data_IF_524267146323
#
_entry.id   IF_524267146323
#
_cell.length_a   1.000
_cell.length_b   1.000
_cell.length_c   1.000
_cell.angle_alpha   90.00
_cell.angle_beta   90.00
_cell.angle_gamma   90.00
#
_symmetry.space_group_name_H-M   'P 1'
#
loop_
_entity.id
_entity.type
_entity.pdbx_description
1 polymer ?
#
# COMPACT_ATOMS: atom_id res chain seq x y z
N UNK A 1 15.11 -10.39 -11.46
CA UNK A 1 13.98 -11.47 -11.39
C UNK A 1 12.68 -10.28 -10.63
N UNK A 2 11.79 -10.27 -10.41
CA UNK A 2 10.59 -9.59 -10.15
C UNK A 2 9.36 -9.90 -9.73
N UNK A 3 8.79 -9.96 -8.73
CA UNK A 3 7.36 -10.29 -8.44
C UNK A 3 6.64 -8.85 -8.97
N UNK A 4 5.68 -9.19 -10.18
CA UNK A 4 4.90 -8.09 -10.45
C UNK A 4 3.08 -8.39 -10.22
N UNK A 5 2.51 -7.43 -9.33
CA UNK A 5 1.22 -7.45 -9.56
C UNK A 5 0.43 -6.40 -9.89
N UNK A 6 -0.79 -6.30 -10.06
CA UNK A 6 -1.82 -5.11 -9.94
C UNK A 6 -2.88 -5.68 -9.70
N UNK A 7 -3.29 -4.70 -9.27
CA UNK A 7 -5.09 -4.45 -8.65
C UNK A 7 -5.42 -3.16 -7.97
N UNK A 8 -6.60 -3.45 -7.20
CA UNK A 8 -7.20 -2.38 -6.34
C UNK A 8 -7.09 -2.46 -5.27
N UNK A 9 -6.58 -1.93 -4.24
CA UNK A 9 -6.38 -1.64 -3.05
C UNK A 9 -6.93 0.00 -1.98
N UNK A 10 -7.29 -0.93 -0.90
CA UNK A 10 -8.05 0.15 -0.38
C UNK A 10 -6.68 0.83 0.65
N UNK A 11 -7.10 2.23 0.93
CA UNK A 11 -5.86 2.78 1.69
C UNK A 11 -6.20 2.92 3.53
N UNK A 12 -6.07 1.77 4.03
CA UNK A 12 -6.52 1.25 5.44
C UNK A 12 -5.74 3.27 6.57
N UNK A 13 -4.07 3.04 6.31
CA UNK A 13 -3.90 4.15 7.27
C UNK A 13 -3.66 5.59 6.26
N UNK A 14 -4.07 6.63 6.98
CA UNK A 14 -3.44 7.57 6.36
C UNK A 14 -1.78 7.36 5.98
N UNK A 15 -2.05 8.13 4.83
CA UNK A 15 -0.21 8.10 3.88
C UNK A 15 0.24 9.30 4.84
N UNK A 16 1.53 8.44 4.70
CA UNK A 16 2.53 9.32 5.77
C UNK A 16 3.88 9.63 4.50
N UNK A 17 4.15 11.04 4.65
CA UNK A 17 5.44 11.10 3.71
C UNK A 17 7.13 11.56 4.15
N UNK A 18 7.83 10.52 3.97
CA UNK A 18 8.87 10.66 4.17
C UNK A 18 10.09 11.29 3.23
N UNK A 19 10.91 12.25 3.28
CA UNK A 19 11.73 12.87 2.78
C UNK A 19 12.79 12.72 3.10
N UNK A 20 13.88 12.17 2.39
CA UNK A 20 15.14 12.03 2.42
C UNK A 20 16.33 13.11 2.61
N UNK A 21 17.43 13.45 2.97
CA UNK A 21 18.44 14.67 2.78
C UNK A 21 18.70 14.41 1.35
N UNK A 22 18.66 13.81 0.47
CA UNK A 22 18.86 13.81 -1.09
C UNK A 22 17.32 14.43 -1.99
N UNK A 23 16.55 14.71 -1.13
CA UNK A 23 15.01 15.04 -1.80
C UNK A 23 14.73 14.02 -2.18
N UNK A 24 14.84 12.74 -2.25
CA UNK A 24 14.05 11.81 -2.50
C UNK A 24 12.54 11.56 -1.52
N UNK A 25 11.30 11.16 -2.11
CA UNK A 25 10.12 11.22 -1.16
C UNK A 25 10.17 9.42 -1.07
N UNK A 26 9.46 9.30 -0.16
CA UNK A 26 8.26 7.91 -0.14
C UNK A 26 7.21 8.44 0.46
N UNK A 27 6.42 7.53 0.11
CA UNK A 27 4.75 7.57 1.05
C UNK A 27 4.69 5.94 1.49
N UNK A 28 4.06 5.98 2.79
CA UNK A 28 4.07 5.12 3.12
C UNK A 28 2.57 4.87 3.56
N UNK A 29 1.81 3.70 3.71
CA UNK A 29 0.76 3.24 4.37
C UNK A 29 0.30 1.72 4.10
N UNK A 30 -0.45 1.32 4.89
CA UNK A 30 -1.37 0.31 5.00
C UNK A 30 -2.33 -0.04 3.68
N UNK A 31 -1.84 -1.19 2.59
CA UNK A 31 -2.90 -1.28 1.83
C UNK A 31 -3.97 -2.22 2.08
N UNK A 32 -5.45 -2.46 2.35
CA UNK A 32 -5.97 -3.50 2.28
C UNK A 32 -6.50 -4.78 0.72
N UNK A 33 -6.44 -5.41 1.10
CA UNK A 33 -6.51 -6.29 -0.07
C UNK A 33 -7.87 -7.49 0.68
N UNK A 34 -9.25 -7.15 -0.36
CA UNK A 34 -10.20 -8.02 0.14
C UNK A 34 -10.55 -9.68 -0.72
N UNK A 35 -9.95 -10.46 -0.38
CA UNK A 35 -9.96 -11.82 -0.61
C UNK A 35 -11.29 -12.60 -0.60
N UNK A 36 -12.45 -11.90 -0.46
CA UNK A 36 -13.82 -12.79 -0.77
C UNK A 36 -13.96 -13.02 0.81
N UNK A 37 -14.92 -14.21 0.86
CA UNK A 37 -15.65 -14.66 2.53
C UNK A 37 -15.26 -15.58 2.51
N UNK A 38 -15.54 -15.95 3.79
CA UNK A 38 -15.49 -17.08 4.82
C UNK A 38 -16.46 -17.82 5.15
N UNK A 39 -16.37 -19.02 5.24
CA UNK A 39 -17.26 -20.00 5.53
C UNK A 39 -18.64 -19.33 6.23
N UNK A 40 -18.25 -18.19 7.13
CA UNK A 40 -19.37 -17.91 8.15
C UNK A 40 -20.12 -16.18 7.35
N UNK A 41 -19.80 -16.33 6.14
CA UNK A 41 -20.37 -15.30 5.27
C UNK A 41 -19.57 -13.35 5.56
N UNK A 42 -18.27 -13.49 6.47
CA UNK A 42 -17.40 -12.37 6.63
C UNK A 42 -16.50 -12.13 5.44
N UNK A 43 -16.30 -10.80 4.95
CA UNK A 43 -15.01 -10.58 4.30
C UNK A 43 -13.91 -11.12 4.96
N UNK A 44 -12.50 -11.32 4.47
CA UNK A 44 -11.59 -11.76 4.92
C UNK A 44 -10.60 -10.31 4.04
N UNK A 45 -9.93 -9.66 4.81
CA UNK A 45 -9.39 -8.60 4.72
C UNK A 45 -7.73 -8.84 5.11
N UNK A 46 -7.17 -8.71 3.78
CA UNK A 46 -5.71 -8.57 4.42
C UNK A 46 -4.98 -7.03 4.09
N UNK A 47 -4.12 -7.13 4.93
CA UNK A 47 -3.19 -5.91 5.04
C UNK A 47 -1.57 -5.68 4.30
N UNK A 48 -1.23 -5.04 3.52
CA UNK A 48 0.25 -5.17 2.94
C UNK A 48 0.47 -3.76 2.92
N UNK A 49 1.77 -3.52 3.19
CA UNK A 49 2.79 -2.42 3.42
C UNK A 49 2.94 -2.19 2.02
N UNK A 50 2.85 -0.84 1.57
CA UNK A 50 2.65 -0.41 0.47
C UNK A 50 3.48 1.19 0.64
N UNK A 51 4.69 1.36 -0.18
CA UNK A 51 5.60 2.19 -0.44
C UNK A 51 5.44 2.50 -1.79
N UNK A 52 5.00 4.12 -1.92
CA UNK A 52 4.87 4.98 -3.51
C UNK A 52 6.76 5.96 -3.34
N UNK A 53 7.11 6.23 -4.26
CA UNK A 53 8.96 6.27 -4.45
C UNK A 53 8.41 8.12 -5.41
N UNK A 54 9.26 8.73 -4.98
CA UNK A 54 9.20 9.96 -5.81
C UNK A 54 7.98 10.86 -5.66
N UNK A 55 7.60 11.71 -6.90
CA UNK A 55 6.74 12.27 -7.20
C UNK A 55 5.49 11.73 -6.66
N UNK A 56 5.54 10.39 -7.48
CA UNK A 56 3.82 10.17 -6.92
C UNK A 56 3.52 9.89 -5.31
N UNK A 57 4.69 10.11 -4.93
CA UNK A 57 4.81 10.05 -3.04
C UNK A 57 4.06 11.04 -2.90
N UNK A 58 4.35 12.56 -3.23
CA UNK A 58 4.18 13.54 -2.64
C UNK A 58 2.01 13.69 -3.23
N UNK A 59 2.23 13.20 -4.47
CA UNK A 59 0.80 13.17 -5.00
C UNK A 59 -0.44 12.28 -4.63
N UNK A 60 0.09 10.96 -3.79
CA UNK A 60 -0.89 10.35 -3.30
C UNK A 60 -0.76 10.88 -1.32
N UNK A 61 0.23 10.82 -1.06
CA UNK A 61 -0.46 12.10 0.00
C UNK A 61 -1.40 13.15 0.22
N UNK A 62 -1.12 13.98 -0.83
CA UNK A 62 -1.88 15.53 -0.87
C UNK A 62 -3.00 14.69 -1.51
N UNK A 63 -4.05 13.55 -1.94
CA UNK A 63 -5.03 13.28 -2.85
C UNK A 63 -5.98 12.27 -1.94
N UNK A 64 -4.72 11.33 -1.90
CA UNK A 64 -5.60 10.45 -0.84
C UNK A 64 -5.77 10.31 0.39
N UNK A 65 -7.12 9.45 1.03
CA UNK A 65 -7.31 9.25 2.33
C UNK A 65 -7.14 8.42 2.91
N UNK A 66 -7.25 7.87 4.12
CA UNK A 66 -8.11 6.72 4.64
C UNK A 66 -9.00 6.39 3.89
N UNK A 67 -9.35 5.22 3.52
CA UNK A 67 -10.74 4.85 2.52
C UNK A 67 -10.80 4.95 1.35
N UNK A 68 -10.12 5.58 0.74
CA UNK A 68 -9.69 5.87 -0.52
C UNK A 68 -9.19 4.48 -1.15
N UNK A 69 -9.70 4.35 -2.25
CA UNK A 69 -9.50 3.22 -3.36
C UNK A 69 -8.71 3.87 -4.22
N UNK A 70 -7.64 2.95 -4.46
CA UNK A 70 -6.74 3.21 -5.74
C UNK A 70 -6.29 1.89 -6.67
N UNK A 71 -5.87 2.12 -7.76
CA UNK A 71 -5.60 0.81 -8.91
C UNK A 71 -3.98 1.21 -8.85
N UNK A 72 -3.17 -0.31 -8.19
CA UNK A 72 -1.80 0.44 -8.36
C UNK A 72 -1.16 -1.19 -8.77
N UNK A 73 0.02 -0.54 -9.86
CA UNK A 73 0.93 -1.51 -10.41
C UNK A 73 2.66 -1.44 -9.67
N UNK A 74 2.70 -2.74 -9.67
CA UNK A 74 4.00 -2.62 -8.72
C UNK A 74 4.71 -4.03 -9.05
N UNK A 75 5.81 -4.26 -7.71
CA UNK A 75 6.73 -5.27 -7.75
C UNK A 75 6.48 -5.78 -6.15
N UNK A 76 6.68 -6.91 -5.50
CA UNK A 76 6.77 -6.81 -4.24
C UNK A 76 8.41 -7.41 -3.73
N UNK A 77 8.68 -6.66 -3.00
CA UNK A 77 10.09 -6.58 -2.63
C UNK A 77 10.37 -6.73 -0.74
N UNK A 78 11.43 -7.65 -0.67
CA UNK A 78 11.76 -7.80 0.73
C UNK A 78 12.31 -7.07 1.49
N UNK A 79 11.71 -5.99 2.72
CA UNK A 79 12.82 -5.33 3.20
C UNK A 79 13.66 -6.26 4.60
N UNK A 80 15.04 -5.97 4.67
CA UNK A 80 15.28 -6.55 6.03
C UNK A 80 15.87 -5.22 6.90
N UNK A 81 15.66 -5.61 8.23
CA UNK A 81 16.33 -4.56 8.53
C UNK A 81 16.95 -5.31 10.37
N UNK A 82 17.74 -5.03 10.99
CA UNK A 82 18.18 -5.23 12.42
C UNK A 82 16.98 -4.83 13.32
N UNK A 83 16.50 -5.29 14.52
CA UNK A 83 15.77 -5.24 15.90
C UNK A 83 16.64 -4.52 16.23
N UNK A 84 16.33 -3.25 16.88
CA UNK A 84 17.38 -2.61 18.20
C UNK A 84 17.50 -3.07 19.57
N UNK A 85 16.03 -3.81 19.76
CA UNK A 85 16.50 -4.48 21.02
C UNK A 85 17.31 -6.06 21.26
N UNK A 86 17.33 -6.77 20.12
CA UNK A 86 17.89 -8.36 20.07
C UNK A 86 18.69 -8.22 18.98
N UNK A 87 18.85 -7.51 18.35
CA UNK A 87 19.96 -7.55 17.03
C UNK A 87 19.02 -8.70 16.28
N UNK A 88 18.35 -8.98 16.32
CA UNK A 88 17.38 -10.48 15.22
C UNK A 88 17.56 -9.54 14.16
N UNK A 89 17.83 -10.43 13.03
CA UNK A 89 17.18 -10.24 11.68
C UNK A 89 15.23 -10.25 11.43
N UNK A 90 15.11 -9.49 10.99
CA UNK A 90 13.75 -9.00 10.87
C UNK A 90 13.80 -8.84 9.16
N UNK A 91 12.32 -9.34 8.92
CA UNK A 91 12.09 -8.57 7.27
C UNK A 91 10.61 -8.81 7.28
N UNK A 92 10.00 -8.08 5.88
CA UNK A 92 8.56 -8.02 5.84
C UNK A 92 9.04 -7.92 4.07
N UNK A 93 7.66 -8.42 3.69
CA UNK A 93 6.87 -8.11 2.38
C UNK A 93 6.71 -6.62 2.03
N UNK A 94 7.30 -6.08 1.23
CA UNK A 94 6.30 -4.54 1.04
C UNK A 94 6.18 -4.42 -0.51
N UNK A 95 5.03 -3.68 -0.91
CA UNK A 95 4.62 -3.22 -1.91
C UNK A 95 5.12 -1.94 -2.84
N UNK A 96 5.71 -2.24 -3.47
CA UNK A 96 6.45 -0.99 -4.25
C UNK A 96 5.61 -0.62 -5.51
N UNK A 97 4.95 0.98 -5.13
CA UNK A 97 4.30 1.04 -6.38
C UNK A 97 4.74 1.48 -7.29
N UNK A 98 4.96 0.73 -8.65
CA UNK A 98 5.57 2.11 -9.77
C UNK A 98 4.70 2.89 -10.52
N UNK A 99 3.49 2.46 -10.44
CA UNK A 99 1.97 3.11 -11.15
C UNK A 99 0.81 3.39 -10.49
N UNK A 100 0.20 4.29 -10.56
CA UNK A 100 -1.00 4.11 -9.48
C UNK A 100 -1.91 4.84 -10.42
N UNK A 101 -3.08 4.76 -10.48
CA UNK A 101 -4.24 5.68 -10.94
C UNK A 101 -5.41 5.73 -9.83
N UNK A 102 -6.34 6.65 -9.92
CA UNK A 102 -6.88 7.23 -9.14
C UNK A 102 -8.66 6.54 -9.71
N UNK A 103 -8.99 5.84 -8.71
CA UNK A 103 -10.60 5.16 -9.46
C UNK A 103 -11.63 6.49 -9.38
N UNK A 104 -12.79 6.43 -10.50
CA UNK A 104 -14.23 7.01 -10.27
C UNK A 104 -14.72 7.04 -9.15
N UNK A 105 -15.01 8.09 -9.04
CA UNK A 105 -16.18 8.20 -7.50
C UNK A 105 -16.87 7.22 -7.71
N UNK A 106 -18.21 6.65 -8.74
CA UNK A 106 -18.63 5.95 -9.16
C UNK A 106 -17.88 3.78 -8.51
N UNK A 107 -16.95 3.80 -8.92
CA UNK A 107 -16.02 3.27 -9.23
C UNK A 107 -15.75 2.88 -7.10
N UNK A 108 -15.72 3.61 -6.90
CA UNK A 108 -15.20 3.57 -5.46
C UNK A 108 -16.69 3.35 -4.54
N UNK A 109 -18.01 4.56 -4.67
CA UNK A 109 -18.73 4.26 -4.08
C UNK A 109 -19.70 2.97 -4.19
N UNK A 110 -19.18 1.79 -5.61
CA UNK A 110 -19.73 0.62 -5.55
C UNK A 110 -18.70 -0.51 -4.80
N UNK A 111 -17.52 -0.12 -4.29
CA UNK A 111 -16.28 -1.07 -3.64
C UNK A 111 -17.27 -1.30 -1.71
N UNK A 112 -16.74 -2.84 -2.19
CA UNK A 112 -17.21 -3.40 -0.73
C UNK A 112 -16.21 -3.26 0.36
N UNK A 113 -16.76 -2.88 1.73
CA UNK A 113 -16.60 -1.99 2.59
C UNK A 113 -15.23 -2.94 3.21
N UNK A 114 -14.32 -2.26 3.69
CA UNK A 114 -13.52 -3.05 4.42
C UNK A 114 -13.94 -2.84 5.53
#
# INVERSE_FOLDING_TARGET
MSLYASGIIRIITEPSLRTFDSGTMVANFAGGIQEGKDKDGNWINNAIDIEIWGKSAEVVVDRCKKGDSIFVTGNVRRQEWADKETGSKRSKLVFSVQRFEFLPRAAQADEVAF
#
